data_IF_794561945498
#
_entry.id   IF_794561945498
#
_cell.length_a   1.000
_cell.length_b   1.000
_cell.length_c   1.000
_cell.angle_alpha   90.00
_cell.angle_beta   90.00
_cell.angle_gamma   90.00
#
_symmetry.space_group_name_H-M   'P 1'
#
loop_
_entity.id
_entity.type
_entity.pdbx_description
1 polymer ?
#
# COMPACT_ATOMS: atom_id res chain seq x y z
N UNK A 1 -5.24 -6.60 27.12
CA UNK A 1 -3.82 -6.58 26.55
C UNK A 1 -3.07 -6.00 27.14
N UNK A 2 -1.95 -5.76 27.91
CA UNK A 2 -1.23 -4.47 27.82
C UNK A 2 -0.77 -4.14 26.33
N UNK A 3 -0.99 -2.45 26.08
CA UNK A 3 -0.02 -1.93 24.69
C UNK A 3 1.20 -2.37 24.84
N UNK A 4 1.80 -2.73 23.68
CA UNK A 4 2.91 -2.83 23.14
C UNK A 4 2.66 -1.78 22.56
N UNK A 5 3.61 -0.41 22.93
CA UNK A 5 4.02 0.63 22.41
C UNK A 5 5.17 0.47 21.23
N UNK A 6 4.27 0.71 19.90
CA UNK A 6 5.52 1.19 18.94
C UNK A 6 7.03 1.27 19.28
N UNK A 7 7.90 0.92 18.78
CA UNK A 7 8.90 1.79 19.50
C UNK A 7 9.16 2.78 18.39
N UNK A 8 8.89 4.24 19.18
CA UNK A 8 9.06 5.79 18.58
C UNK A 8 10.17 5.44 17.83
N UNK A 9 10.99 5.62 16.92
CA UNK A 9 11.95 6.08 16.30
C UNK A 9 12.08 8.01 16.75
N UNK A 10 12.32 8.02 18.31
CA UNK A 10 12.63 9.20 18.39
C UNK A 10 13.73 10.00 17.82
N UNK A 11 13.92 10.53 16.96
CA UNK A 11 14.70 11.00 16.08
C UNK A 11 14.35 12.33 16.16
N UNK A 12 14.91 12.97 17.55
CA UNK A 12 15.19 14.21 17.83
C UNK A 12 15.65 15.16 17.43
N UNK A 13 15.79 15.46 16.44
CA UNK A 13 16.00 16.54 15.57
C UNK A 13 16.52 17.00 13.86
N UNK A 14 16.22 16.24 13.20
CA UNK A 14 16.02 15.98 11.65
C UNK A 14 15.14 15.13 11.20
N UNK A 15 14.28 16.05 10.26
CA UNK A 15 12.96 14.64 9.83
C UNK A 15 14.07 14.73 8.49
N UNK A 16 13.28 13.56 8.25
CA UNK A 16 13.76 13.15 7.11
C UNK A 16 12.89 13.88 5.80
N UNK A 17 13.28 14.19 4.50
CA UNK A 17 12.73 14.56 3.40
C UNK A 17 12.33 13.06 2.72
N UNK A 18 11.10 13.04 2.61
CA UNK A 18 10.32 11.91 2.65
C UNK A 18 9.66 11.57 1.37
N UNK A 19 9.60 10.97 0.58
CA UNK A 19 8.50 10.72 -0.91
C UNK A 19 7.26 9.79 -0.36
N UNK A 20 6.33 9.47 -0.82
CA UNK A 20 5.49 8.26 -0.72
C UNK A 20 5.23 7.61 -1.98
N UNK A 21 5.33 6.58 -2.14
CA UNK A 21 4.33 6.02 -3.11
C UNK A 21 2.89 5.45 -3.18
N UNK A 22 2.11 6.17 -3.28
CA UNK A 22 0.54 6.52 -3.02
C UNK A 22 0.19 5.99 -3.88
N UNK A 23 -0.99 4.67 -3.27
CA UNK A 23 -1.81 4.39 -4.45
C UNK A 23 -2.92 4.45 -4.21
N UNK A 24 -3.44 5.42 -2.89
CA UNK A 24 -4.74 5.83 -2.27
C UNK A 24 -5.83 5.00 -1.70
N UNK A 25 -4.66 3.78 -1.52
CA UNK A 25 -5.47 2.64 -0.80
C UNK A 25 -4.82 2.73 0.55
N UNK A 26 -5.76 2.03 1.50
CA UNK A 26 -5.57 2.49 3.05
C UNK A 26 -4.28 2.22 3.34
N UNK A 27 -3.30 1.32 3.25
CA UNK A 27 -2.51 1.14 3.83
C UNK A 27 -1.43 2.39 3.09
N UNK A 28 -1.39 2.70 1.91
CA UNK A 28 -0.37 3.48 1.33
C UNK A 28 -1.03 5.07 1.84
N UNK A 29 -2.56 5.52 2.23
CA UNK A 29 -2.67 6.98 2.18
C UNK A 29 -2.52 6.52 4.29
N UNK A 30 -2.49 5.56 4.74
CA UNK A 30 -1.84 5.51 5.82
C UNK A 30 -0.58 5.73 6.33
N UNK A 31 0.25 5.97 5.57
CA UNK A 31 1.81 5.77 5.70
C UNK A 31 1.74 7.29 5.18
N UNK A 32 1.14 7.76 3.92
CA UNK A 32 1.40 9.09 4.00
C UNK A 32 1.01 10.23 5.06
N UNK A 33 0.43 9.77 5.70
CA UNK A 33 -0.34 10.49 6.99
C UNK A 33 0.84 10.45 7.64
N UNK A 34 1.18 9.20 8.08
CA UNK A 34 2.40 9.12 9.16
C UNK A 34 3.38 9.39 8.39
N UNK A 35 3.87 9.56 7.60
CA UNK A 35 4.93 9.98 7.29
C UNK A 35 4.83 11.89 7.18
N UNK A 36 3.60 12.59 7.16
CA UNK A 36 3.53 13.76 7.62
C UNK A 36 3.68 14.54 8.70
N UNK A 37 3.32 13.28 9.95
CA UNK A 37 3.40 13.55 10.73
C UNK A 37 5.09 13.05 11.41
N UNK A 38 5.80 12.18 11.26
CA UNK A 38 7.14 11.77 11.99
C UNK A 38 8.38 12.37 10.92
N UNK A 39 7.86 12.63 9.65
CA UNK A 39 8.85 13.11 8.48
C UNK A 39 8.53 14.66 7.81
N UNK A 40 9.46 14.59 7.01
CA UNK A 40 8.78 15.95 5.90
C UNK A 40 8.45 15.06 4.51
N UNK A 41 7.30 15.17 5.03
CA UNK A 41 6.30 14.34 3.08
C UNK A 41 6.86 15.42 2.52
N UNK A 42 7.46 15.71 1.57
CA UNK A 42 7.70 16.33 0.30
C UNK A 42 6.47 15.95 -0.76
N UNK A 43 6.32 15.27 -1.20
CA UNK A 43 5.58 14.76 -2.56
C UNK A 43 4.52 13.32 -2.25
N UNK A 44 3.67 12.88 -3.09
CA UNK A 44 2.95 12.02 -3.33
C UNK A 44 3.61 11.05 -4.90
N UNK A 45 3.72 10.03 -5.06
CA UNK A 45 3.98 9.60 -6.39
C UNK A 45 3.33 8.46 -6.49
N UNK A 46 2.03 7.90 -7.52
CA UNK A 46 2.05 7.45 -7.83
C UNK A 46 1.91 7.04 -9.37
N UNK A 47 1.43 5.49 -10.02
CA UNK A 47 1.53 5.11 -11.08
C UNK A 47 0.31 4.41 -11.51
N UNK A 48 0.16 4.65 -13.04
CA UNK A 48 -0.49 4.78 -13.87
C UNK A 48 0.05 3.63 -15.21
N UNK A 49 -0.01 2.34 -14.67
CA UNK A 49 0.07 1.04 -15.07
C UNK A 49 -1.10 0.46 -16.36
N UNK A 50 -2.15 1.27 -16.32
CA UNK A 50 -3.01 0.59 -17.13
C UNK A 50 -3.79 -0.42 -16.45
N UNK A 51 -3.78 -0.41 -15.17
CA UNK A 51 -4.80 -0.84 -13.77
C UNK A 51 -6.21 -0.64 -14.69
N UNK A 52 -6.79 -1.90 -14.24
CA UNK A 52 -8.15 -1.89 -14.40
C UNK A 52 -9.13 -0.72 -13.91
N UNK A 53 -8.98 -0.72 -12.71
CA UNK A 53 -9.67 0.69 -11.53
C UNK A 53 -8.79 1.78 -11.44
N UNK A 54 -8.98 2.59 -11.98
CA UNK A 54 -7.92 3.99 -12.15
C UNK A 54 -8.48 4.95 -10.63
N UNK A 55 -9.36 4.42 -10.33
CA UNK A 55 -10.17 5.28 -9.31
C UNK A 55 -9.79 5.13 -8.16
N UNK A 56 -8.52 4.31 -7.95
CA UNK A 56 -7.43 5.04 -6.57
C UNK A 56 -6.62 5.89 -6.68
N UNK A 57 -6.28 5.99 -8.31
CA UNK A 57 -5.80 7.52 -8.45
C UNK A 57 -5.85 8.89 -8.48
N UNK A 58 -7.67 8.55 -7.83
CA UNK A 58 -8.22 10.00 -7.59
C UNK A 58 -8.05 10.10 -6.25
N UNK A 59 -8.56 8.62 -5.02
CA UNK A 59 -8.02 8.90 -4.11
C UNK A 59 -6.19 9.73 -3.70
N UNK A 60 -5.64 9.12 -3.86
CA UNK A 60 -4.28 9.41 -4.33
C UNK A 60 -3.79 10.68 -4.24
N UNK A 61 -4.97 11.43 -5.56
CA UNK A 61 -4.90 13.05 -5.38
C UNK A 61 -5.74 13.59 -4.29
N UNK A 62 -6.68 12.86 -3.50
CA UNK A 62 -7.85 13.48 -2.88
C UNK A 62 -6.50 13.62 -1.41
N UNK A 63 -5.60 12.75 -1.46
CA UNK A 63 -4.90 12.32 -0.01
C UNK A 63 -3.65 13.69 -0.26
N UNK A 64 -2.68 13.81 -1.20
CA UNK A 64 -2.15 14.70 -1.33
C UNK A 64 -2.64 16.20 -1.07
N UNK A 65 -3.68 16.68 -2.08
CA UNK A 65 -4.27 17.64 -1.69
C UNK A 65 -4.69 17.75 -0.35
N UNK A 66 -5.44 16.75 0.60
CA UNK A 66 -5.52 17.15 2.03
C UNK A 66 -4.25 17.35 2.62
N UNK A 67 -2.91 17.10 2.27
CA UNK A 67 -1.59 16.98 3.30
C UNK A 67 -0.82 17.74 2.61
N UNK A 68 -1.58 18.89 1.29
CA UNK A 68 -0.90 20.01 1.04
C UNK A 68 0.47 19.69 0.38
N UNK A 69 0.41 18.69 -0.09
CA UNK A 69 2.21 18.06 -1.35
C UNK A 69 1.77 18.11 -2.74
N UNK A 70 2.81 18.26 -3.05
CA UNK A 70 2.51 18.12 -4.83
C UNK A 70 2.27 16.54 -5.26
N UNK A 71 1.83 15.97 -5.63
CA UNK A 71 1.67 14.62 -6.55
C UNK A 71 1.64 14.02 -7.87
N UNK A 72 2.86 13.50 -8.42
CA UNK A 72 3.33 12.97 -9.63
C UNK A 72 2.28 11.99 -9.66
N UNK A 73 1.64 11.24 -11.13
CA UNK A 73 1.08 10.48 -11.76
C UNK A 73 2.28 10.35 -12.64
N UNK A 74 2.97 8.92 -12.64
CA UNK A 74 3.80 8.40 -13.54
C UNK A 74 3.23 7.41 -14.31
N UNK A 75 3.08 7.60 -15.74
CA UNK A 75 2.63 7.10 -16.81
C UNK A 75 3.11 5.83 -17.01
N UNK A 76 2.63 4.93 -16.89
CA UNK A 76 3.59 3.30 -16.96
C UNK A 76 2.73 2.33 -18.11
N UNK A 77 1.53 2.83 -18.41
CA UNK A 77 0.74 2.10 -19.49
C UNK A 77 1.17 1.18 -20.96
N UNK A 78 2.31 1.75 -21.36
CA UNK A 78 2.68 1.30 -22.04
C UNK A 78 4.18 -0.10 -21.32
N UNK A 79 4.41 0.17 -20.08
CA UNK A 79 4.97 -1.23 -19.36
C UNK A 79 4.04 -1.84 -18.86
N UNK A 80 2.56 -1.69 -18.34
CA UNK A 80 2.03 -2.21 -18.25
C UNK A 80 1.13 -3.41 -19.04
N UNK A 81 1.10 -3.11 -20.45
CA UNK A 81 0.94 -3.26 -21.38
C UNK A 81 1.62 -4.61 -21.64
N UNK A 82 2.92 -4.70 -21.37
CA UNK A 82 4.13 -5.64 -21.85
C UNK A 82 3.89 -6.82 -20.58
N UNK A 83 3.15 -6.11 -19.61
CA UNK A 83 3.12 -6.97 -18.07
C UNK A 83 1.84 -7.58 -18.10
N UNK A 84 0.89 -7.72 -19.18
CA UNK A 84 0.19 -8.61 -19.33
C UNK A 84 -0.43 -9.96 -18.49
N UNK A 85 -1.46 -10.73 -17.74
CA UNK A 85 -1.74 -12.01 -17.08
C UNK A 85 -1.90 -11.79 -16.05
N UNK A 86 -2.30 -10.42 -15.53
CA UNK A 86 -3.08 -10.02 -13.88
C UNK A 86 -4.06 -9.50 -14.43
N UNK A 87 -5.25 -10.37 -12.88
CA UNK A 87 -6.58 -9.62 -12.85
C UNK A 87 -6.66 -8.27 -12.28
N UNK A 88 -5.54 -7.22 -12.49
CA UNK A 88 -5.47 -6.25 -12.64
C UNK A 88 -5.08 -5.18 -13.54
N UNK A 89 -4.70 -5.93 -14.50
CA UNK A 89 -4.48 -5.62 -16.17
C UNK A 89 -5.10 -5.89 -16.97
N UNK A 90 -6.04 -7.17 -17.24
CA UNK A 90 -6.35 -7.32 -18.12
C UNK A 90 -8.04 -8.05 -17.46
N UNK A 91 -8.69 -8.28 -18.74
CA UNK A 91 -10.05 -8.59 -18.18
C UNK A 91 -10.27 -10.01 -17.53
N UNK A 92 -9.81 -9.95 -16.64
CA UNK A 92 -9.61 -11.71 -15.44
C UNK A 92 -10.44 -11.04 -14.87
N UNK A 93 -11.40 -11.69 -13.97
CA UNK A 93 -12.59 -11.72 -13.15
C UNK A 93 -11.65 -12.44 -11.75
N UNK A 94 -11.64 -11.00 -11.09
CA UNK A 94 -11.07 -10.83 -9.91
C UNK A 94 -11.98 -11.55 -8.59
N UNK A 95 -11.07 -12.73 -7.87
CA UNK A 95 -11.86 -13.62 -7.46
C UNK A 95 -12.58 -13.07 -6.18
N UNK A 96 -13.56 -13.75 -5.47
CA UNK A 96 -14.07 -13.65 -4.37
C UNK A 96 -13.37 -14.59 -2.72
N UNK A 97 -13.35 -13.97 -2.05
CA UNK A 97 -12.78 -15.16 -0.97
C UNK A 97 -11.82 -14.23 0.16
N UNK A 98 -11.03 -14.51 0.79
CA UNK A 98 -10.04 -14.37 1.25
C UNK A 98 -8.93 -13.86 0.89
N UNK A 99 -7.62 -12.96 1.25
CA UNK A 99 -7.15 -12.90 0.24
C UNK A 99 -5.73 -13.26 0.47
N UNK A 100 -5.81 -14.47 2.00
CA UNK A 100 -4.54 -15.04 1.69
C UNK A 100 -5.10 -16.76 0.45
N UNK A 101 -5.71 -16.71 0.03
CA UNK A 101 -6.08 -18.07 -0.94
C UNK A 101 -5.27 -18.09 -2.42
N UNK A 102 -5.01 -19.38 -2.89
CA UNK A 102 -4.26 -19.59 -3.66
C UNK A 102 -4.69 -18.67 -5.32
N UNK A 103 -5.87 -18.50 -5.25
CA UNK A 103 -6.83 -17.96 -6.05
C UNK A 103 -6.75 -16.67 -6.21
N UNK A 104 -5.60 -15.81 -5.29
CA UNK A 104 -5.43 -14.25 -5.20
C UNK A 104 -3.72 -14.38 -6.42
N UNK A 105 -3.69 -15.36 -6.58
CA UNK A 105 -2.16 -15.38 -7.39
C UNK A 105 -2.02 -14.61 -8.80
N UNK A 106 -3.52 -14.68 -9.18
CA UNK A 106 -4.10 -14.02 -10.44
C UNK A 106 -3.72 -12.42 -10.37
N UNK A 107 -3.69 -11.94 -9.17
CA UNK A 107 -4.02 -10.19 -8.80
C UNK A 107 -2.24 -9.55 -9.00
N UNK A 108 -1.22 -10.82 -9.04
CA UNK A 108 -0.18 -10.61 -9.56
C UNK A 108 0.34 -9.68 -10.38
N UNK A 109 1.21 -8.51 -10.75
CA UNK A 109 1.73 -8.15 -11.43
C UNK A 109 3.58 -8.16 -11.67
N UNK A 110 3.96 -8.86 -12.48
CA UNK A 110 5.07 -9.32 -11.98
C UNK A 110 5.69 -8.21 -12.00
N UNK A 111 6.87 -8.05 -10.96
CA UNK A 111 7.45 -6.99 -10.60
C UNK A 111 7.47 -5.38 -10.57
N UNK A 112 6.17 -5.63 -10.36
CA UNK A 112 5.39 -4.05 -10.49
C UNK A 112 6.19 -3.25 -9.30
N UNK A 113 6.40 -3.75 -7.74
CA UNK A 113 6.94 -3.21 -6.58
C UNK A 113 8.82 -2.60 -7.56
N UNK A 114 9.20 -3.01 -7.65
CA UNK A 114 10.40 -3.13 -8.33
C UNK A 114 10.33 -2.00 -9.27
N UNK A 115 9.74 -2.01 -10.14
CA UNK A 115 9.51 -0.73 -11.55
C UNK A 115 9.21 0.40 -10.27
N UNK A 116 8.26 0.20 -9.97
CA UNK A 116 7.50 1.38 -9.31
C UNK A 116 8.60 1.82 -8.20
N UNK A 117 9.64 1.59 -7.27
CA UNK A 117 10.22 1.99 -6.74
C UNK A 117 11.29 2.29 -7.28
N UNK A 118 11.95 1.32 -8.16
CA UNK A 118 13.04 2.35 -9.20
C UNK A 118 13.12 3.52 -9.67
N UNK A 119 11.82 3.58 -10.15
CA UNK A 119 11.45 5.44 -10.53
C UNK A 119 10.99 6.17 -9.44
N UNK A 120 10.88 6.12 -8.02
CA UNK A 120 10.37 6.48 -7.42
C UNK A 120 11.50 6.87 -6.47
N UNK A 121 12.54 6.07 -6.37
CA UNK A 121 13.83 6.28 -6.15
C UNK A 121 15.17 7.86 -7.18
N UNK A 122 14.16 7.07 -8.39
CA UNK A 122 15.27 8.51 -9.84
C UNK A 122 13.79 9.87 -9.09
N UNK A 123 13.06 9.82 -9.02
CA UNK A 123 12.23 10.68 -8.55
C UNK A 123 13.19 11.85 -6.91
N UNK A 124 13.25 11.02 -6.01
CA UNK A 124 13.12 11.12 -4.73
C UNK A 124 15.34 11.75 -5.07
N UNK A 125 16.16 11.13 -6.08
CA UNK A 125 17.15 11.29 -6.09
C UNK A 125 17.15 13.11 -6.87
N UNK A 126 16.55 13.67 -7.87
CA UNK A 126 16.55 14.51 -8.91
C UNK A 126 15.64 15.87 -8.07
N UNK A 127 15.05 15.20 -6.55
CA UNK A 127 14.35 16.49 -5.93
C UNK A 127 15.12 16.62 -4.27
N UNK A 128 16.58 15.99 -4.41
CA UNK A 128 17.02 15.78 -3.44
C UNK A 128 16.24 14.84 -1.91
N UNK A 129 15.57 14.11 -2.04
CA UNK A 129 15.01 13.71 -0.83
C UNK A 129 15.84 12.42 -0.48
N UNK A 130 15.28 12.07 1.30
CA UNK A 130 16.43 11.45 1.55
C UNK A 130 15.68 10.18 1.97
N UNK A 131 14.49 9.75 1.57
CA UNK A 131 13.54 8.62 1.66
C UNK A 131 12.51 8.36 0.65
N UNK A 132 12.69 7.03 0.54
CA UNK A 132 11.48 6.94 -0.91
C UNK A 132 10.34 5.28 0.42
N UNK A 133 9.27 6.27 0.61
CA UNK A 133 8.49 5.63 1.63
C UNK A 133 7.30 4.64 1.02
N UNK A 134 7.28 3.54 1.28
CA UNK A 134 6.08 2.14 0.62
C UNK A 134 5.56 1.47 0.98
N UNK A 135 4.13 1.46 1.55
CA UNK A 135 3.52 0.46 2.82
C UNK A 135 2.85 -1.20 2.53
N UNK A 136 4.47 -1.54 1.81
CA UNK A 136 4.30 -3.29 1.87
C UNK A 136 4.28 -3.37 3.31
N UNK A 137 3.38 -4.81 3.31
CA UNK A 137 3.19 -5.70 4.98
C UNK A 137 2.85 -6.65 4.65
N UNK A 138 3.15 -7.61 5.96
CA UNK A 138 3.22 -8.55 6.76
C UNK A 138 2.35 -9.31 5.69
N UNK A 139 0.74 -9.07 5.45
CA UNK A 139 -0.47 -9.78 4.88
C UNK A 139 0.23 -9.94 3.37
N UNK A 140 1.09 -8.87 2.74
CA UNK A 140 1.37 -9.35 0.90
C UNK A 140 2.16 -10.34 1.01
N UNK A 141 2.82 -10.83 2.18
CA UNK A 141 3.61 -11.44 2.00
C UNK A 141 3.65 -12.86 1.42
N UNK A 142 2.49 -13.26 1.58
CA UNK A 142 1.70 -14.86 1.45
C UNK A 142 1.75 -15.12 -0.07
N UNK A 143 1.20 -13.61 -1.03
CA UNK A 143 1.21 -13.70 -2.95
C UNK A 143 2.01 -13.05 -2.85
N UNK A 144 2.18 -11.97 -2.68
CA UNK A 144 3.22 -10.95 -3.73
C UNK A 144 4.75 -10.64 -3.08
N UNK A 145 5.77 -11.72 -3.85
CA UNK A 145 7.22 -11.86 -4.08
C UNK A 145 7.91 -10.30 -2.98
N UNK A 146 7.42 -9.40 -4.25
CA UNK A 146 7.75 -7.89 -3.95
C UNK A 146 7.52 -7.58 -2.77
N UNK A 147 6.87 -7.78 -1.99
CA UNK A 147 6.93 -7.59 -0.20
C UNK A 147 7.59 -8.03 0.34
N UNK A 148 8.16 -9.07 0.60
CA UNK A 148 8.92 -9.87 1.54
C UNK A 148 9.71 -8.74 2.11
N UNK A 149 10.43 -9.33 3.27
CA UNK A 149 11.71 -8.46 3.75
C UNK A 149 12.84 -8.81 2.98
N UNK A 150 12.96 -9.58 2.78
CA UNK A 150 14.37 -10.42 2.09
C UNK A 150 14.83 -8.82 0.42
N UNK A 151 13.16 -8.97 -0.13
CA UNK A 151 13.27 -8.05 -1.85
C UNK A 151 13.71 -6.64 -1.20
N UNK A 152 12.60 -6.43 0.08
CA UNK A 152 13.17 -4.90 0.50
C UNK A 152 14.34 -4.73 0.84
N UNK A 153 15.18 -5.54 1.49
CA UNK A 153 16.79 -5.55 1.28
C UNK A 153 17.44 -5.50 0.93
N UNK A 154 17.26 -6.10 -0.58
CA UNK A 154 18.09 -6.78 -1.70
C UNK A 154 17.66 -5.61 -2.29
N UNK A 155 16.43 -4.80 -3.05
CA UNK A 155 16.11 -3.61 -3.29
C UNK A 155 17.08 -2.64 -2.80
N UNK A 156 17.10 -2.39 -1.33
CA UNK A 156 17.76 -0.85 -0.98
C UNK A 156 19.23 -0.97 -1.08
N UNK A 157 20.01 -2.33 -1.11
CA UNK A 157 21.22 -3.04 -1.41
C UNK A 157 21.52 -2.26 -2.85
N UNK A 158 20.47 -2.85 -3.62
CA UNK A 158 21.05 -2.29 -5.45
C UNK A 158 20.47 -0.80 -5.21
N UNK A 159 19.73 -0.35 -4.81
CA UNK A 159 19.65 1.36 -4.87
C UNK A 159 20.78 2.21 -4.64
N UNK A 160 21.40 1.71 -3.63
CA UNK A 160 22.90 2.03 -2.52
C UNK A 160 23.87 2.25 -3.65
N UNK A 161 24.57 0.99 -4.33
CA UNK A 161 24.95 0.78 -4.86
C UNK A 161 24.68 1.66 -6.50
N UNK A 162 23.90 1.78 -7.18
CA UNK A 162 23.09 2.39 -8.25
C UNK A 162 23.28 3.99 -7.98
N UNK A 163 23.11 4.55 -6.55
CA UNK A 163 23.30 5.90 -6.38
C UNK A 163 25.07 6.37 -5.72
N UNK A 164 25.54 5.32 -5.83
CA UNK A 164 26.99 5.92 -5.43
C UNK A 164 27.65 7.00 -5.82
N UNK A 165 28.13 7.92 -4.67
CA UNK A 165 29.01 9.03 -4.97
C UNK A 165 27.87 10.12 -6.07
N UNK A 166 26.18 9.46 -5.83
CA UNK A 166 25.54 10.36 -6.88
C UNK A 166 24.44 11.02 -5.94
N UNK A 167 24.07 10.21 -5.21
CA UNK A 167 22.75 11.06 -4.31
C UNK A 167 22.43 9.81 -2.99
N UNK A 168 22.14 10.35 -2.09
CA UNK A 168 21.80 8.72 -0.94
C UNK A 168 19.95 9.73 -0.31
N UNK A 169 19.41 8.44 -0.66
CA UNK A 169 18.44 7.23 -0.36
C UNK A 169 18.27 6.39 0.23
N UNK A 170 17.06 6.41 1.00
CA UNK A 170 17.01 5.22 1.79
C UNK A 170 15.12 4.73 1.46
N UNK A 171 15.59 3.64 1.38
CA UNK A 171 14.25 2.21 1.31
C UNK A 171 13.26 2.67 2.92
N UNK A 172 12.42 3.38 3.29
CA UNK A 172 11.10 3.39 4.24
C UNK A 172 10.18 2.66 3.95
N UNK A 173 10.36 1.43 4.90
CA UNK A 173 9.21 0.23 4.85
C UNK A 173 8.40 0.33 6.27
N UNK A 174 7.52 1.13 7.30
CA UNK A 174 7.53 0.98 8.04
C UNK A 174 6.83 -0.30 8.77
N UNK A 175 5.72 -0.85 7.78
CA UNK A 175 4.99 -1.77 7.60
C UNK A 175 4.77 -3.27 7.18
N UNK A 176 6.49 -2.87 7.03
CA UNK A 176 6.89 -4.75 6.30
C UNK A 176 6.92 -6.03 6.93
N UNK A 177 7.22 -5.77 8.44
CA UNK A 177 6.89 -6.69 9.24
C UNK A 177 5.46 -6.78 10.19
N UNK A 178 4.51 -5.76 9.73
CA UNK A 178 3.05 -5.56 10.31
C UNK A 178 2.52 -5.97 9.95
N UNK A 179 1.33 -6.49 10.71
CA UNK A 179 -0.11 -6.62 9.77
C UNK A 179 -1.12 -5.60 9.13
N UNK A 180 -2.30 -5.59 8.47
CA UNK A 180 -3.30 -4.68 8.45
C UNK A 180 -3.80 -3.98 9.34
N UNK A 181 -4.21 -4.37 10.47
CA UNK A 181 -4.83 -4.68 11.51
C UNK A 181 -3.83 -3.43 12.27
N UNK A 182 -1.91 -3.72 12.11
CA UNK A 182 -1.55 -2.52 12.58
C UNK A 182 -1.45 -1.33 11.97
N UNK A 183 -1.62 -1.31 11.20
CA UNK A 183 -1.86 -0.23 9.90
C UNK A 183 -2.96 0.75 10.37
N UNK A 184 -4.04 0.08 10.20
CA UNK A 184 -5.37 1.08 10.92
C UNK A 184 -5.26 1.50 11.96
N UNK A 185 -4.37 0.81 12.84
CA UNK A 185 -4.19 1.59 14.36
C UNK A 185 -3.18 2.56 14.45
N UNK A 186 -1.95 2.53 13.53
CA UNK A 186 -1.33 3.61 12.95
C UNK A 186 -2.05 4.60 12.28
N UNK A 187 -2.94 4.02 11.08
CA UNK A 187 -3.57 5.20 10.38
C UNK A 187 -4.64 5.91 11.41
N UNK A 188 -5.52 5.37 12.20
CA UNK A 188 -6.11 6.08 13.06
C UNK A 188 -5.24 6.70 14.18
N UNK A 189 -4.22 6.88 14.98
CA UNK A 189 -3.23 7.36 15.58
C UNK A 189 -3.01 8.72 14.70
N UNK A 190 -2.63 8.42 13.12
CA UNK A 190 -2.92 9.55 12.50
C UNK A 190 -3.39 10.63 11.68
N UNK A 191 -4.66 10.23 12.38
CA UNK A 191 -6.09 10.64 12.02
C UNK A 191 -6.05 10.48 10.14
N UNK A 192 -5.67 9.40 9.86
CA UNK A 192 -5.86 9.21 8.34
C UNK A 192 -7.35 9.20 7.84
N UNK A 193 -8.14 9.29 6.84
CA UNK A 193 -8.98 9.91 6.60
C UNK A 193 -9.64 8.88 5.77
N UNK A 194 -10.18 7.52 6.53
CA UNK A 194 -10.29 6.36 6.34
C UNK A 194 -11.49 6.08 5.00
N UNK A 195 -12.55 6.79 5.37
CA UNK A 195 -13.18 6.71 4.37
C UNK A 195 -12.72 7.41 2.90
N UNK A 196 -11.98 8.38 2.90
CA UNK A 196 -11.20 8.34 2.05
C UNK A 196 -10.08 7.93 0.93
N UNK A 197 -10.26 6.47 1.08
CA UNK A 197 -9.51 5.53 0.62
C UNK A 197 -9.71 4.61 0.20
N UNK A 198 -9.30 4.36 -1.14
CA UNK A 198 -9.81 2.59 -2.08
C UNK A 198 -9.71 1.53 -2.15
N UNK A 199 -10.30 0.60 -1.85
CA UNK A 199 -9.38 -0.52 -1.34
C UNK A 199 -10.19 -1.63 -2.30
N UNK A 200 -11.43 -1.59 -3.54
CA UNK A 200 -11.84 -2.48 -3.85
C UNK A 200 -10.95 -2.63 -5.42
N UNK A 201 -10.79 -3.97 -5.36
CA UNK A 201 -10.37 -4.33 -6.67
C UNK A 201 -11.18 -4.73 -8.16
N UNK A 202 -12.43 -4.66 -7.44
CA UNK A 202 -13.68 -4.76 -8.72
C UNK A 202 -14.24 -3.73 -9.41
N UNK A 203 -13.34 -2.03 -8.61
CA UNK A 203 -14.00 -1.02 -9.25
C UNK A 203 -15.29 -0.33 -9.10
N UNK A 204 -16.28 -0.86 -8.94
CA UNK A 204 -17.90 -0.55 -8.70
C UNK A 204 -17.88 0.93 -8.26
N UNK A 205 -19.11 1.39 -7.75
CA UNK A 205 -19.70 2.75 -6.79
C UNK A 205 -18.88 2.31 -5.67
N UNK A 206 -19.78 1.22 -4.97
CA UNK A 206 -19.16 1.48 -3.92
C UNK A 206 -18.30 0.17 -3.75
N UNK A 207 -17.64 -0.26 -2.62
CA UNK A 207 -16.50 -1.09 -2.25
C UNK A 207 -17.45 -2.74 -2.60
N UNK A 208 -16.97 -3.78 -3.51
CA UNK A 208 -17.86 -4.79 -3.87
C UNK A 208 -18.27 -5.34 -2.34
N UNK A 209 -17.39 -5.11 -0.73
CA UNK A 209 -17.35 -6.49 0.18
C UNK A 209 -16.73 -7.59 -0.22
N UNK A 210 -16.76 -8.39 -0.98
CA UNK A 210 -16.56 -9.72 -1.55
C UNK A 210 -14.98 -10.08 -1.75
N UNK A 211 -14.30 -9.20 -2.85
CA UNK A 211 -12.92 -9.27 -3.24
C UNK A 211 -12.05 -9.26 -1.82
N UNK A 212 -10.51 -9.95 -2.10
CA UNK A 212 -9.61 -10.29 -1.21
C UNK A 212 -9.70 -9.11 -0.80
N UNK A 213 -9.31 -7.95 -0.91
CA UNK A 213 -8.81 -6.65 -0.71
C UNK A 213 -10.22 -5.80 0.07
N UNK A 214 -11.12 -6.28 -0.07
CA UNK A 214 -12.48 -5.93 0.82
C UNK A 214 -12.32 -6.71 2.20
N UNK A 215 -12.56 -8.10 1.68
CA UNK A 215 -12.20 -8.69 2.86
C UNK A 215 -11.17 -8.85 4.07
N UNK A 216 -9.82 -8.21 3.27
CA UNK A 216 -8.63 -8.25 4.15
C UNK A 216 -8.77 -7.09 5.16
N UNK A 217 -9.11 -5.58 4.01
CA UNK A 217 -10.07 -4.69 5.07
C UNK A 217 -10.64 -4.64 6.05
N UNK A 218 -12.25 -5.16 5.69
CA UNK A 218 -13.44 -5.50 6.89
C UNK A 218 -12.63 -6.51 8.62
N UNK A 219 -11.86 -7.43 7.58
CA UNK A 219 -10.95 -8.23 9.36
C UNK A 219 -9.86 -6.88 9.89
N UNK A 220 -9.13 -6.34 9.38
CA UNK A 220 -8.15 -5.40 9.64
C UNK A 220 -8.71 -4.31 10.55
N UNK A 221 -9.98 -3.69 10.24
CA UNK A 221 -10.67 -2.81 11.26
C UNK A 221 -11.19 -3.63 12.20
N UNK A 222 -12.01 -4.90 11.89
CA UNK A 222 -12.30 -6.01 13.52
C UNK A 222 -11.46 -5.95 13.88
N UNK A 223 -10.07 -6.56 13.73
CA UNK A 223 -9.17 -7.04 14.69
C UNK A 223 -8.29 -5.46 15.51
N UNK A 224 -8.39 -4.32 14.50
CA UNK A 224 -7.82 -3.57 15.48
C UNK A 224 -9.11 -2.41 16.53
N UNK A 225 -10.29 -2.92 16.28
CA UNK A 225 -11.36 -2.39 16.97
C UNK A 225 -11.67 -1.17 17.10
N UNK A 226 -11.31 -0.94 15.40
CA UNK A 226 -11.84 0.27 15.21
C UNK A 226 -13.13 0.06 13.83
N UNK A 227 -14.08 1.25 13.89
CA UNK A 227 -15.04 1.22 12.73
C UNK A 227 -14.64 1.35 11.73
N UNK A 228 -15.09 0.41 10.82
CA UNK A 228 -14.66 0.94 9.50
C UNK A 228 -15.80 1.69 8.75
N UNK A 229 -15.00 2.90 8.12
CA UNK A 229 -16.45 4.37 7.74
C UNK A 229 -16.81 3.96 6.19
N UNK A 230 -16.45 2.77 5.73
CA UNK A 230 -16.73 2.28 4.42
C UNK A 230 -17.83 1.81 4.10
N UNK A 231 -18.36 2.72 3.11
CA UNK A 231 -19.82 1.57 2.91
C UNK A 231 -19.57 0.38 1.38
N UNK A 232 -20.03 -0.45 1.80
CA UNK A 232 -19.92 -2.12 0.93
C UNK A 232 -21.42 -2.44 0.36
N UNK A 233 -21.41 -2.79 -0.86
CA UNK A 233 -22.11 -3.69 -1.87
C UNK A 233 -23.00 -5.07 -1.04
N UNK A 234 -21.90 -5.83 -0.45
CA UNK A 234 -22.11 -6.80 0.75
C UNK A 234 -21.07 -6.49 2.12
N UNK A 235 -21.78 -6.07 3.39
CA UNK A 235 -21.09 -5.89 4.21
C UNK A 235 -20.98 -6.96 5.11
N UNK A 236 -21.34 -8.25 4.83
CA UNK A 236 -21.48 -9.53 5.45
C UNK A 236 -20.48 -10.39 5.31
N UNK A 237 -20.70 -10.27 3.62
CA UNK A 237 -19.49 -11.43 3.42
C UNK A 237 -18.10 -11.85 3.92
N UNK A 238 -17.65 -11.04 4.23
CA UNK A 238 -16.18 -11.06 5.21
C UNK A 238 -16.52 -11.97 6.12
N UNK A 239 -17.25 -12.07 6.92
CA UNK A 239 -17.23 -12.74 8.34
C UNK A 239 -17.11 -14.49 8.13
N UNK A 240 -17.97 -14.41 6.88
CA UNK A 240 -18.62 -15.59 6.03
C UNK A 240 -17.08 -16.41 5.48
N UNK A 241 -16.29 -15.82 5.15
CA UNK A 241 -14.91 -15.95 3.90
C UNK A 241 -13.89 -16.11 5.00
N UNK A 242 -13.58 -15.49 6.30
CA UNK A 242 -12.90 -16.25 7.73
C UNK A 242 -13.25 -16.87 8.20
N UNK A 243 -14.59 -17.35 8.27
CA UNK A 243 -14.86 -18.53 9.25
C UNK A 243 -14.87 -19.77 8.28
N UNK A 244 -14.87 -19.61 6.97
CA UNK A 244 -14.75 -20.37 6.18
C UNK A 244 -12.99 -21.50 5.87
N UNK A 245 -11.89 -20.06 6.20
CA UNK A 245 -10.62 -20.08 6.35
C UNK A 245 -10.31 -21.13 7.49
N UNK A 246 -11.05 -20.50 8.51
CA UNK A 246 -10.74 -20.68 10.10
C UNK A 246 -11.11 -22.54 10.12
N UNK A 247 -12.02 -22.76 9.35
CA UNK A 247 -12.33 -24.67 9.10
C UNK A 247 -11.68 -25.25 7.89
N UNK A 248 -10.80 -24.85 7.18
CA UNK A 248 -9.57 -25.48 6.97
C UNK A 248 -8.47 -25.44 7.26
N UNK A 249 -7.98 -25.20 8.52
CA UNK A 249 -6.96 -25.50 8.93
C UNK A 249 -7.08 -26.24 10.40
N UNK A 250 -7.97 -26.90 10.28
CA UNK A 250 -8.38 -27.91 11.36
C UNK A 250 -7.59 -29.54 10.85
#
# INVERSE_FOLDING_TARGET
>A
FPGRSLPGYQNKGHRMKTIVVCSGGLDSVSLAHMVANENQLTRLVSFDYGQRHRKELDYAALCAKRLDVPHDIIDLRAIGGALSGSALTDDIEVPDGHYAEESMRVTVVPNRNAIMLTIAFGVAAVHGDQAVATAVHGGDHFIYPDCRPGFVQAFEKMQKAAFEGYAEATLYTPFVTRTKADIVVAGHRYNTPFADTWSCYKGGALHCGRCGTCVERREAFHLAGIQDPTDYEDPDFWSKAIAAKGATNV
#
